data_IF_708387813986
#
_entry.id   IF_708387813986
#
_cell.length_a   1.000
_cell.length_b   1.000
_cell.length_c   1.000
_cell.angle_alpha   90.00
_cell.angle_beta   90.00
_cell.angle_gamma   90.00
#
_symmetry.space_group_name_H-M   'P 1'
#
loop_
_entity.id
_entity.type
_entity.pdbx_description
1 polymer ?
#
# COMPACT_ATOMS: atom_id res chain seq x y z
N UNK A 1 -7.70 2.32 12.41
CA UNK A 1 -6.70 3.48 12.00
C UNK A 1 -5.11 2.79 12.40
N UNK A 2 -5.16 2.95 13.95
CA UNK A 2 -3.83 2.81 14.68
C UNK A 2 -3.40 1.53 13.84
N UNK A 3 -4.54 0.56 13.92
CA UNK A 3 -3.77 -0.72 13.41
C UNK A 3 -2.99 -0.80 11.64
N UNK A 4 -3.86 -0.13 11.24
CA UNK A 4 -3.34 -0.02 9.50
C UNK A 4 -1.65 1.05 9.45
N UNK A 5 -1.63 2.43 10.41
CA UNK A 5 -1.23 2.78 10.55
C UNK A 5 0.32 2.38 11.22
N UNK A 6 0.68 2.04 12.36
CA UNK A 6 1.27 2.01 13.29
C UNK A 6 1.47 0.47 13.21
N UNK A 7 0.63 -0.22 13.60
CA UNK A 7 0.68 -2.09 14.16
C UNK A 7 1.11 -2.69 13.18
N UNK A 8 0.90 -2.60 11.77
CA UNK A 8 1.01 -3.53 10.70
C UNK A 8 3.35 -3.25 10.51
N UNK A 9 3.45 -1.73 11.17
CA UNK A 9 4.82 -1.46 10.62
C UNK A 9 5.90 -1.81 11.84
N UNK A 10 4.95 -2.41 13.21
CA UNK A 10 5.97 -3.17 14.53
C UNK A 10 6.48 -4.81 13.60
N UNK A 11 5.85 -5.31 13.13
CA UNK A 11 6.08 -6.37 12.18
C UNK A 11 7.45 -6.47 11.48
N UNK A 12 7.54 -5.51 10.23
CA UNK A 12 8.84 -4.88 9.42
C UNK A 12 9.91 -4.47 10.12
N UNK A 13 9.58 -3.55 11.36
CA UNK A 13 10.36 -2.93 12.37
C UNK A 13 11.20 -4.35 12.87
N UNK A 14 10.33 -5.70 12.93
CA UNK A 14 11.22 -6.47 14.38
C UNK A 14 12.09 -7.33 12.84
N UNK A 15 11.26 -7.27 11.81
CA UNK A 15 12.75 -8.04 10.78
C UNK A 15 13.93 -7.39 10.66
N UNK A 16 13.38 -5.76 10.62
CA UNK A 16 14.77 -4.36 10.02
C UNK A 16 15.39 -4.72 11.54
N UNK A 17 14.98 -4.20 12.86
CA UNK A 17 16.08 -4.35 13.80
C UNK A 17 16.74 -5.78 14.52
N UNK A 18 15.71 -6.91 14.49
CA UNK A 18 16.15 -8.19 15.22
C UNK A 18 16.45 -8.60 14.03
N UNK A 19 15.52 -9.37 13.38
CA UNK A 19 16.34 -10.68 12.31
C UNK A 19 17.18 -10.70 11.90
N UNK A 20 17.30 -8.92 11.07
CA UNK A 20 18.28 -8.89 10.00
C UNK A 20 19.46 -8.61 10.52
N UNK A 21 19.93 -7.93 12.04
CA UNK A 21 21.16 -7.71 12.35
C UNK A 21 21.78 -9.11 13.00
N UNK A 22 20.62 -10.29 14.09
CA UNK A 22 21.31 -10.97 15.10
C UNK A 22 20.98 -12.54 13.91
N UNK A 23 20.53 -12.46 12.90
CA UNK A 23 20.62 -13.77 12.24
C UNK A 23 20.41 -13.64 10.78
N UNK A 24 21.47 -12.63 10.24
CA UNK A 24 21.78 -12.80 9.03
C UNK A 24 21.78 -13.77 7.87
N UNK A 25 22.57 -15.02 8.03
CA UNK A 25 22.96 -15.91 7.56
C UNK A 25 21.58 -17.10 7.28
N UNK A 26 20.84 -17.12 8.26
CA UNK A 26 19.38 -17.87 8.25
C UNK A 26 18.28 -16.58 7.52
N UNK A 27 18.81 -15.24 7.58
CA UNK A 27 18.04 -14.13 6.90
C UNK A 27 17.81 -14.56 5.23
N UNK A 28 19.41 -14.70 4.91
CA UNK A 28 19.76 -15.17 3.59
C UNK A 28 19.17 -16.07 3.35
N UNK A 29 18.95 -17.74 3.70
CA UNK A 29 19.27 -18.64 3.57
C UNK A 29 17.26 -18.66 3.44
N UNK A 30 16.37 -18.24 3.80
CA UNK A 30 15.38 -18.05 3.65
C UNK A 30 14.82 -16.87 2.56
N UNK A 31 15.73 -15.84 2.27
CA UNK A 31 15.16 -14.61 1.46
C UNK A 31 14.81 -15.45 0.29
N UNK A 32 14.78 -16.46 -0.20
CA UNK A 32 14.06 -16.77 -1.36
C UNK A 32 12.72 -17.33 -1.24
N UNK A 33 12.46 -17.67 -0.04
CA UNK A 33 11.29 -18.25 0.31
C UNK A 33 10.11 -16.45 1.12
N UNK A 34 10.85 -16.09 1.42
CA UNK A 34 10.23 -14.34 1.88
C UNK A 34 9.79 -13.52 0.28
N UNK A 35 10.76 -13.80 -0.12
CA UNK A 35 10.79 -12.56 -1.41
C UNK A 35 9.42 -13.32 -2.49
N UNK A 36 8.79 -14.61 -2.35
CA UNK A 36 8.20 -15.31 -2.92
C UNK A 36 6.84 -14.99 -2.37
N UNK A 37 6.78 -15.24 -0.89
CA UNK A 37 5.80 -14.20 -0.50
C UNK A 37 5.10 -13.05 -0.28
N UNK A 38 6.89 -12.54 -0.28
CA UNK A 38 5.98 -10.91 -0.72
C UNK A 38 5.46 -10.63 -1.87
N UNK A 39 6.24 -10.90 -2.72
CA UNK A 39 5.12 -11.18 -4.04
C UNK A 39 3.67 -11.86 -4.40
N UNK A 40 3.33 -12.57 -3.35
CA UNK A 40 2.02 -13.36 -3.67
C UNK A 40 1.33 -11.90 -2.71
N UNK A 41 2.14 -11.60 -1.94
CA UNK A 41 0.84 -10.35 -1.03
C UNK A 41 0.57 -9.29 -1.58
N UNK A 42 1.98 -9.05 -2.64
CA UNK A 42 1.95 -7.46 -3.53
C UNK A 42 0.78 -8.07 -4.63
N UNK A 43 0.96 -9.43 -5.22
CA UNK A 43 -0.16 -9.42 -6.48
C UNK A 43 -1.20 -9.96 -6.02
N UNK A 44 -1.58 -11.11 -5.29
CA UNK A 44 -2.76 -11.78 -5.41
C UNK A 44 -3.80 -10.49 -3.63
N UNK A 45 -3.19 -10.08 -3.03
CA UNK A 45 -3.94 -8.99 -2.07
C UNK A 45 -4.51 -7.97 -2.83
N UNK A 46 -3.26 -7.43 -3.69
CA UNK A 46 -3.49 -6.73 -4.84
C UNK A 46 -5.21 -6.54 -5.62
N UNK A 47 -4.94 -7.87 -5.98
CA UNK A 47 -6.32 -8.53 -7.20
C UNK A 47 -7.55 -8.46 -5.90
N UNK A 48 -7.29 -8.95 -4.65
CA UNK A 48 -8.24 -9.44 -3.98
C UNK A 48 -8.80 -7.61 -3.76
N UNK A 49 -8.43 -6.91 -3.25
CA UNK A 49 -8.50 -5.35 -2.65
C UNK A 49 -9.40 -4.83 -4.16
N UNK A 50 -9.16 -5.20 -5.72
CA UNK A 50 -10.09 -4.80 -6.66
C UNK A 50 -11.03 -5.25 -6.72
N UNK A 51 -11.58 -6.24 -6.45
CA UNK A 51 -12.93 -7.03 -5.86
C UNK A 51 -13.52 -6.98 -5.09
N UNK A 52 -13.35 -6.09 -3.72
CA UNK A 52 -13.50 -5.52 -2.68
C UNK A 52 -14.75 -4.47 -2.71
N UNK A 53 -16.22 -4.67 -2.01
CA UNK A 53 -17.47 -3.46 -1.95
C UNK A 53 -17.41 -2.57 -1.23
N UNK A 54 -16.71 -3.20 -0.06
CA UNK A 54 -16.59 -2.35 1.45
C UNK A 54 -15.43 -1.87 1.63
N UNK A 55 -15.16 -0.47 1.12
CA UNK A 55 -13.70 1.09 1.20
C UNK A 55 -13.14 0.59 2.35
N UNK A 56 -13.48 0.28 3.18
CA UNK A 56 -12.59 -0.58 4.76
C UNK A 56 -11.63 -1.46 4.36
N UNK A 57 -12.66 -2.88 3.55
CA UNK A 57 -11.56 -3.82 3.46
C UNK A 57 -10.91 -3.50 2.18
N UNK A 58 -11.43 -2.79 1.35
CA UNK A 58 -10.28 -2.33 0.07
C UNK A 58 -9.16 -1.49 0.90
N UNK A 59 -9.31 -0.56 1.34
CA UNK A 59 -7.66 0.14 2.27
C UNK A 59 -7.77 -1.01 2.87
N UNK A 60 -7.59 -1.68 4.02
CA UNK A 60 -7.38 -2.53 4.70
C UNK A 60 -6.37 -3.59 3.48
N UNK A 61 -7.06 -4.37 2.62
CA UNK A 61 -5.90 -5.36 1.73
C UNK A 61 -5.40 -4.68 1.36
N UNK A 62 -5.18 -3.21 0.59
CA UNK A 62 -4.33 -2.78 0.05
C UNK A 62 -3.21 -2.06 0.93
N UNK A 63 -3.34 -2.44 2.19
CA UNK A 63 -2.17 -1.67 3.31
C UNK A 63 -1.54 -3.30 3.39
N UNK A 64 -2.04 -4.38 3.04
CA UNK A 64 -1.40 -5.90 3.13
C UNK A 64 -0.30 -6.04 2.04
N UNK A 65 -0.76 -5.48 0.65
CA UNK A 65 -0.13 -5.37 -0.23
C UNK A 65 0.99 -4.99 -0.22
N UNK A 66 1.03 -3.17 0.36
CA UNK A 66 1.86 -2.49 0.47
C UNK A 66 3.12 -2.91 1.42
N UNK A 67 2.22 -3.71 2.57
CA UNK A 67 3.41 -4.20 3.95
C UNK A 67 4.16 -5.43 2.87
N UNK A 68 3.43 -6.65 1.94
CA UNK A 68 4.27 -7.24 1.63
C UNK A 68 5.33 -6.63 0.14
N UNK A 69 5.09 -5.40 -0.04
CA UNK A 69 6.53 -5.09 -0.45
C UNK A 69 7.44 -4.25 -0.23
N UNK A 70 7.17 -3.78 1.92
CA UNK A 70 8.26 -3.30 2.42
C UNK A 70 8.98 -5.06 2.52
N UNK A 71 8.24 -5.88 3.00
CA UNK A 71 8.93 -6.74 3.09
C UNK A 71 10.21 -7.62 2.27
N UNK A 72 9.57 -7.50 1.17
CA UNK A 72 10.15 -7.77 -0.50
C UNK A 72 11.49 -6.93 -0.49
N UNK A 73 11.17 -5.88 0.05
CA UNK A 73 12.82 -5.27 0.10
C UNK A 73 13.60 -5.23 0.85
N UNK A 74 12.78 -5.74 2.60
CA UNK A 74 13.83 -6.07 3.59
C UNK A 74 14.72 -6.92 2.98
N UNK A 75 14.27 -7.90 2.71
CA UNK A 75 15.12 -9.43 2.04
C UNK A 75 15.48 -9.04 0.44
N UNK A 76 16.16 -8.17 0.40
CA UNK A 76 16.42 -8.02 -0.89
C UNK A 76 18.35 -8.42 -1.01
N UNK A 77 19.04 -9.23 -1.22
CA UNK A 77 20.25 -9.33 -1.32
C UNK A 77 21.00 -9.80 -2.55
N UNK A 78 22.22 -8.38 -2.77
CA UNK A 78 23.10 -8.73 -3.77
C UNK A 78 24.34 -9.16 -3.15
N UNK A 79 24.72 -9.64 -3.83
CA UNK A 79 26.27 -10.20 -3.41
C UNK A 79 26.61 -10.45 -1.85
N UNK A 80 25.81 -11.31 -1.48
CA UNK A 80 25.65 -11.53 -0.15
C UNK A 80 24.86 -10.58 1.04
N UNK A 81 24.90 -9.23 0.55
CA UNK A 81 24.85 -7.87 1.61
C UNK A 81 23.33 -7.45 1.15
N UNK A 82 22.79 -6.90 2.36
CA UNK A 82 21.33 -6.53 1.72
C UNK A 82 21.63 -5.16 0.46
N UNK A 83 20.77 -5.29 -0.08
CA UNK A 83 20.76 -4.29 -1.38
C UNK A 83 20.13 -2.87 -0.58
N UNK A 84 20.75 -1.45 -0.66
CA UNK A 84 20.66 -0.26 0.08
C UNK A 84 19.59 0.47 -0.65
N UNK A 85 19.29 0.20 -1.72
CA UNK A 85 18.03 1.17 -2.75
C UNK A 85 16.75 -0.07 -2.19
N UNK A 86 16.59 -1.07 -1.93
CA UNK A 86 15.66 -1.66 -1.56
C UNK A 86 15.27 -1.11 -0.11
N UNK A 87 16.61 -1.37 0.88
CA UNK A 87 16.44 -1.21 2.08
C UNK A 87 15.72 -0.13 2.52
N UNK A 88 16.27 0.83 1.41
CA UNK A 88 16.58 2.51 2.10
C UNK A 88 14.61 2.88 1.72
N UNK A 89 14.19 2.07 0.71
CA UNK A 89 12.73 2.06 0.19
C UNK A 89 11.85 1.38 1.09
N UNK A 90 12.31 0.20 1.56
CA UNK A 90 11.32 -0.43 2.38
C UNK A 90 11.19 0.66 3.44
N UNK A 91 11.84 1.30 3.87
CA UNK A 91 12.18 2.39 5.33
C UNK A 91 10.93 3.69 5.10
N UNK A 92 11.08 4.17 3.77
CA UNK A 92 10.81 5.06 3.53
C UNK A 92 9.26 4.65 2.74
N UNK A 93 8.87 3.70 2.36
CA UNK A 93 6.96 3.11 2.49
C UNK A 93 6.98 2.87 3.69
N UNK A 94 7.23 2.48 4.62
CA UNK A 94 7.22 2.24 5.96
C UNK A 94 6.24 3.32 6.51
N UNK A 95 6.92 4.43 6.51
CA UNK A 95 6.66 5.86 6.72
C UNK A 95 6.03 6.59 5.99
N UNK A 96 5.64 6.38 4.94
CA UNK A 96 5.21 6.81 4.03
C UNK A 96 3.54 6.21 3.79
N UNK A 97 3.31 5.35 3.84
CA UNK A 97 2.37 3.99 4.24
C UNK A 97 1.49 4.46 5.64
N UNK A 98 2.76 4.73 6.44
CA UNK A 98 1.83 5.21 8.02
C UNK A 98 0.69 6.33 7.87
N UNK A 99 1.38 7.21 7.29
CA UNK A 99 0.56 8.18 6.99
C UNK A 99 -0.49 8.03 5.86
N UNK A 100 -0.10 7.84 5.02
CA UNK A 100 -1.31 7.74 3.94
C UNK A 100 -2.06 6.68 4.33
N UNK A 101 -2.46 5.72 4.72
CA UNK A 101 -3.14 4.65 5.23
C UNK A 101 -4.32 5.48 6.40
N UNK A 102 -3.17 5.96 7.17
CA UNK A 102 -4.18 6.49 8.07
C UNK A 102 -5.31 7.77 7.98
N UNK A 103 -4.85 8.68 6.81
CA UNK A 103 -5.29 9.14 5.73
C UNK A 103 -6.45 9.03 5.50
N UNK A 104 -6.48 8.02 4.73
CA UNK A 104 -7.53 7.22 3.54
C UNK A 104 -8.33 6.64 4.56
N UNK A 105 -8.01 6.30 6.07
CA UNK A 105 -9.08 5.55 6.97
C UNK A 105 -9.87 6.57 7.77
N UNK A 106 -9.28 7.95 7.97
CA UNK A 106 -9.43 8.82 8.59
C UNK A 106 -10.79 9.21 7.39
N UNK A 107 -10.32 9.52 6.06
CA UNK A 107 -11.57 9.92 4.85
C UNK A 107 -12.60 9.19 4.79
N UNK A 108 -12.84 7.60 5.06
CA UNK A 108 -13.51 6.11 5.39
C UNK A 108 -14.40 6.89 6.70
N UNK A 109 -13.40 7.06 7.39
CA UNK A 109 -14.43 7.34 9.18
C UNK A 109 -14.98 8.62 8.84
N UNK A 110 -14.78 10.05 8.18
CA UNK A 110 -15.59 10.95 7.76
C UNK A 110 -16.76 10.60 7.11
N UNK A 111 -16.82 9.72 6.00
CA UNK A 111 -17.80 9.33 5.52
C UNK A 111 -18.89 8.12 6.04
N UNK A 112 -18.31 7.11 7.00
CA UNK A 112 -19.10 6.70 7.83
C UNK A 112 -19.78 6.92 8.68
N UNK A 113 -19.05 8.26 9.13
CA UNK A 113 -20.32 8.79 10.46
C UNK A 113 -21.56 10.02 10.25
N UNK A 114 -21.43 9.66 8.21
CA UNK A 114 -22.52 10.31 7.84
C UNK A 114 -23.95 8.67 7.66
N UNK A 115 -23.15 8.77 6.99
CA UNK A 115 -23.90 7.66 5.99
C UNK A 115 -24.13 6.42 6.58
N UNK A 116 -23.69 6.08 7.91
CA UNK A 116 -23.39 4.80 8.46
C UNK A 116 -22.87 3.35 7.86
N UNK A 117 -22.94 3.90 6.36
CA UNK A 117 -22.90 2.46 5.60
C UNK A 117 -21.05 2.37 4.92
N UNK A 118 -20.35 1.48 4.74
CA UNK A 118 -18.89 1.16 3.91
C UNK A 118 -19.33 0.74 2.83
N UNK A 119 -20.31 -0.01 2.28
CA UNK A 119 -20.41 -0.16 1.06
C UNK A 119 -20.06 0.80 0.15
N UNK A 120 -19.29 0.78 -1.17
CA UNK A 120 -19.17 1.97 -2.46
C UNK A 120 -20.19 2.02 -2.74
N UNK A 121 -21.05 0.95 -3.23
CA UNK A 121 -22.09 1.10 -4.02
C UNK A 121 -23.33 2.44 -3.17
N UNK A 122 -23.62 2.29 -2.19
CA UNK A 122 -24.34 3.56 -1.18
C UNK A 122 -24.05 5.01 -1.25
N UNK A 123 -22.47 4.96 -2.15
CA UNK A 123 -21.99 6.00 -1.98
C UNK A 123 -21.96 6.80 -3.42
N UNK A 124 -22.10 7.93 -3.59
CA UNK A 124 -21.57 8.68 -5.01
C UNK A 124 -21.87 10.40 -5.33
N UNK A 125 -21.32 11.00 -5.89
CA UNK A 125 -21.58 12.70 -6.12
C UNK A 125 -21.03 13.28 -4.66
N UNK A 126 -20.08 12.65 -4.13
CA UNK A 126 -19.61 13.52 -2.63
C UNK A 126 -18.88 14.59 -3.30
N UNK A 127 -18.31 14.63 -4.16
CA UNK A 127 -17.64 15.99 -4.78
C UNK A 127 -18.75 17.21 -4.86
N UNK A 128 -20.19 17.28 -4.93
CA UNK A 128 -20.85 18.14 -5.03
C UNK A 128 -21.37 18.55 -3.51
N UNK A 129 -21.19 17.39 -2.67
CA UNK A 129 -21.83 18.18 -1.28
C UNK A 129 -20.47 18.32 -0.60
N UNK A 130 -19.44 17.85 -0.74
CA UNK A 130 -17.89 17.94 0.18
C UNK A 130 -16.72 18.28 -1.04
N UNK A 131 -16.71 19.32 -1.87
CA UNK A 131 -15.85 19.73 -2.85
C UNK A 131 -14.21 19.51 -1.99
N UNK A 132 -13.85 20.35 -1.16
CA UNK A 132 -12.69 20.62 -0.38
C UNK A 132 -12.27 18.86 0.11
N UNK A 133 -13.34 18.15 1.06
CA UNK A 133 -13.13 16.65 0.92
C UNK A 133 -12.31 15.64 0.65
N UNK A 134 -13.18 15.90 -1.00
CA UNK A 134 -13.20 14.93 -2.37
C UNK A 134 -11.84 15.63 -2.68
N UNK A 135 -11.24 16.89 -2.39
CA UNK A 135 -9.93 16.99 -2.98
C UNK A 135 -8.93 16.55 -2.17
N UNK A 136 -8.97 16.26 -0.54
CA UNK A 136 -8.14 15.82 -0.05
C UNK A 136 -8.10 14.08 -0.17
N UNK A 137 -9.09 13.89 -0.10
CA UNK A 137 -9.30 12.04 -0.80
C UNK A 137 -8.56 11.72 -2.04
N UNK A 138 -8.96 12.97 -2.94
CA UNK A 138 -7.95 13.09 -4.26
C UNK A 138 -6.24 12.57 -3.46
N UNK A 139 -5.71 13.28 -3.01
CA UNK A 139 -4.33 13.52 -2.77
C UNK A 139 -4.32 12.29 -1.76
N UNK A 140 -4.17 11.95 -0.92
CA UNK A 140 -4.59 10.54 -0.26
C UNK A 140 -4.51 9.55 -1.08
N UNK A 141 -5.51 9.33 -1.81
CA UNK A 141 -5.57 8.07 -2.82
C UNK A 141 -4.44 7.91 -3.69
N UNK A 142 -3.79 9.06 -4.25
CA UNK A 142 -2.74 9.46 -5.42
C UNK A 142 -1.66 8.98 -4.93
N UNK A 143 -1.74 9.09 -3.58
CA UNK A 143 -0.43 8.75 -2.19
C UNK A 143 -0.42 7.30 -2.30
N UNK A 144 -1.47 7.04 -2.22
CA UNK A 144 -1.95 5.45 -1.84
C UNK A 144 -1.44 4.54 -3.05
N UNK A 145 -1.69 5.19 -4.29
CA UNK A 145 -1.71 4.64 -5.47
C UNK A 145 0.32 4.53 -5.95
N UNK A 146 1.01 5.27 -5.36
CA UNK A 146 2.34 5.62 -5.40
C UNK A 146 2.57 6.80 -7.03
N UNK A 147 1.63 7.75 -7.22
CA UNK A 147 1.64 9.00 -7.93
C UNK A 147 3.00 9.43 -7.84
N UNK A 148 4.12 9.70 -8.81
CA UNK A 148 5.34 10.75 -8.83
C UNK A 148 5.00 12.19 -8.18
N UNK A 149 5.73 12.60 -7.43
CA UNK A 149 5.85 13.89 -6.45
C UNK A 149 4.57 13.18 -5.06
N UNK A 150 4.06 12.38 -4.84
CA UNK A 150 3.56 11.84 -3.90
C UNK A 150 4.72 10.94 -2.74
N UNK A 151 4.53 10.87 -1.54
CA UNK A 151 5.45 10.37 -0.66
C UNK A 151 5.59 8.45 -1.16
N UNK A 152 4.50 8.28 -1.62
CA UNK A 152 4.26 6.97 -1.85
C UNK A 152 5.28 6.40 -2.77
N UNK A 153 5.42 7.20 -3.83
CA UNK A 153 5.87 6.77 -5.27
C UNK A 153 7.68 6.29 -4.94
N UNK A 154 8.13 7.34 -3.81
CA UNK A 154 9.88 7.39 -3.72
C UNK A 154 9.96 5.71 -2.88
N UNK A 155 9.33 5.30 -2.12
CA UNK A 155 9.92 4.15 -1.31
C UNK A 155 9.54 3.26 -2.35
N UNK A 156 8.15 2.95 -2.82
CA UNK A 156 7.87 1.99 -4.38
C UNK A 156 8.70 1.95 -5.59
N UNK A 157 9.23 3.38 -5.68
CA UNK A 157 10.16 3.14 -6.97
C UNK A 157 11.45 2.78 -6.74
N UNK A 158 12.42 2.69 -5.32
CA UNK A 158 13.64 2.67 -4.37
C UNK A 158 13.74 1.13 -4.53
N UNK A 159 12.57 0.60 -3.80
CA UNK A 159 12.54 -1.11 -4.06
C UNK A 159 12.64 -1.96 -5.25
N UNK A 160 11.90 -1.02 -6.30
CA UNK A 160 11.68 -1.60 -7.83
C UNK A 160 12.86 -1.58 -8.46
N UNK A 161 13.74 -0.25 -7.87
CA UNK A 161 14.99 -0.68 -8.57
C UNK A 161 16.24 -1.48 -7.96
N UNK A 162 15.76 -2.08 -6.54
CA UNK A 162 16.50 -2.90 -5.66
C UNK A 162 16.24 -4.07 -6.39
N UNK A 163 14.91 -4.05 -6.31
CA UNK A 163 14.51 -5.72 -6.75
C UNK A 163 15.18 -5.82 -8.02
N UNK A 164 15.23 -5.35 -9.19
CA UNK A 164 15.57 -5.09 -10.57
C UNK A 164 17.13 -5.51 -10.22
N UNK A 165 17.32 -4.74 -9.75
CA UNK A 165 19.33 -5.06 -9.50
C UNK A 165 19.44 -6.68 -8.96
N UNK A 166 18.68 -6.96 -8.04
CA UNK A 166 18.70 -8.28 -7.57
C UNK A 166 18.72 -9.23 -8.81
N UNK A 167 17.16 -9.34 -9.75
CA UNK A 167 16.69 -10.08 -10.38
C UNK A 167 15.57 -9.64 -11.13
N UNK A 168 15.84 -8.76 -12.27
CA UNK A 168 14.98 -8.32 -13.35
C UNK A 168 13.49 -8.87 -13.19
N UNK A 169 13.18 -10.15 -13.16
CA UNK A 169 11.60 -10.96 -12.95
C UNK A 169 10.99 -10.61 -11.52
N UNK A 170 11.96 -10.47 -10.21
CA UNK A 170 11.27 -10.22 -9.38
C UNK A 170 10.44 -8.71 -9.23
N UNK A 171 12.07 -7.56 -9.98
CA UNK A 171 11.21 -5.85 -10.01
C UNK A 171 10.56 -5.87 -10.77
N UNK A 172 10.29 -6.94 -12.06
CA UNK A 172 8.65 -6.55 -13.05
C UNK A 172 7.40 -6.83 -12.19
N UNK A 173 7.65 -8.18 -11.46
CA UNK A 173 6.26 -8.81 -10.87
C UNK A 173 6.08 -7.41 -9.75
N UNK A 174 6.94 -7.36 -8.93
CA UNK A 174 6.72 -6.49 -8.11
C UNK A 174 6.35 -4.84 -8.56
N UNK A 175 6.80 -4.36 -9.62
CA UNK A 175 5.79 -3.18 -10.43
C UNK A 175 4.73 -3.19 -11.02
N UNK A 176 4.30 -4.71 -10.84
CA UNK A 176 2.62 -4.46 -10.94
C UNK A 176 1.70 -3.78 -9.94
N UNK A 177 2.80 -3.36 -8.56
CA UNK A 177 1.88 -2.70 -7.48
C UNK A 177 1.46 -1.43 -7.96
N UNK A 178 2.36 -1.07 -8.70
CA UNK A 178 1.82 0.47 -9.04
C UNK A 178 0.57 0.33 -10.23
N UNK A 179 0.72 -0.89 -10.95
CA UNK A 179 -1.01 -0.97 -11.78
C UNK A 179 -2.19 -1.41 -10.73
N UNK A 180 -1.94 -2.37 -10.03
CA UNK A 180 -3.25 -2.56 -9.36
C UNK A 180 -3.07 -1.49 -8.03
N UNK A 181 -1.95 -0.64 -7.76
CA UNK A 181 -2.41 0.12 -6.51
C UNK A 181 -3.45 1.46 -7.02
N UNK A 182 -2.96 1.63 -8.78
CA UNK A 182 -3.66 2.85 -8.96
C UNK A 182 -5.09 2.50 -9.74
N UNK A 183 -5.42 0.68 -9.93
CA UNK A 183 -6.30 0.57 -10.69
C UNK A 183 -7.52 0.49 -9.31
N UNK A 184 -7.28 0.22 -8.33
CA UNK A 184 -8.46 -0.19 -7.20
C UNK A 184 -8.88 0.79 -6.33
N UNK A 185 -7.61 1.87 -6.33
CA UNK A 185 -7.93 3.44 -5.76
C UNK A 185 -8.42 4.14 -6.73
N UNK A 186 -8.10 4.04 -7.70
CA UNK A 186 -8.91 4.82 -8.93
C UNK A 186 -10.40 4.50 -9.16
N UNK A 187 -10.53 3.58 -9.21
CA UNK A 187 -11.97 2.84 -9.38
C UNK A 187 -12.68 3.00 -7.99
N UNK A 188 -12.31 2.82 -6.30
CA UNK A 188 -12.98 3.05 -5.69
C UNK A 188 -13.54 4.73 -5.56
N UNK A 189 -12.21 5.77 -6.08
CA UNK A 189 -12.86 6.85 -5.57
C UNK A 189 -13.32 7.43 -6.67
N UNK A 190 -13.54 7.00 -8.28
CA UNK A 190 -14.62 7.07 -9.04
C UNK A 190 -15.86 7.00 -8.61
N UNK A 191 -16.29 5.51 -8.29
CA UNK A 191 -17.54 5.12 -7.70
C UNK A 191 -18.16 6.24 -6.65
N UNK A 192 -16.94 6.13 -5.50
CA UNK A 192 -17.28 7.43 -4.63
C UNK A 192 -17.46 8.80 -4.46
N UNK A 193 -17.05 9.28 -5.35
CA UNK A 193 -16.62 10.72 -5.60
C UNK A 193 -17.32 11.13 -6.71
N UNK A 194 -17.03 10.76 -8.26
CA UNK A 194 -17.84 11.33 -8.73
C UNK A 194 -19.03 10.41 -9.64
N UNK A 195 -19.48 9.39 -8.86
CA UNK A 195 -20.71 8.89 -9.28
C UNK A 195 -22.21 9.28 -9.08
N UNK A 196 -23.41 9.31 -9.51
CA UNK A 196 -24.21 9.49 -9.34
C UNK A 196 -24.78 10.00 -8.05
N UNK A 197 -25.88 11.21 -7.46
CA UNK A 197 -25.90 11.16 -6.00
C UNK A 197 -26.63 9.73 -5.57
N UNK A 198 -26.47 8.89 -5.50
CA UNK A 198 -27.52 7.73 -4.74
C UNK A 198 -27.86 7.74 -3.36
N UNK A 199 -27.93 8.57 -2.86
CA UNK A 199 -28.34 8.77 -1.22
C UNK A 199 -28.53 10.34 -1.35
N UNK A 200 -29.52 11.33 -0.87
CA UNK A 200 -30.04 12.15 -0.78
C UNK A 200 -29.75 13.01 0.84
N UNK A 201 -29.39 12.06 1.58
CA UNK A 201 -29.20 12.11 2.86
C UNK A 201 -27.90 13.10 3.41
#
# INVERSE_FOLDING_TARGET
MVLAAITLKVGAYGFLRFILPILPDASRYFAPAIIVLSLIAVIYIGMVALVQTDMKKLVAYSSISHMGFVTLGLFLFSGGYLNDWALQGAIIQMISHGFVSAAMFMCIGVMYDRLHTRNIADYGGVVNVMPKFAAFMMLFGMANAGLPATSGFVGEFMVIMGAVEVNFWVGALAALTLIYGASYTLWMYKRVVFGPITNPA
#
